data_IF_186117992397
#
_entry.id   IF_186117992397
#
_cell.length_a   1.000
_cell.length_b   1.000
_cell.length_c   1.000
_cell.angle_alpha   90.00
_cell.angle_beta   90.00
_cell.angle_gamma   90.00
#
_symmetry.space_group_name_H-M   'P 1'
#
loop_
_entity.id
_entity.type
_entity.pdbx_description
1 polymer ?
#
# COMPACT_ATOMS: atom_id res chain seq x y z
N UNK A 1 19.05 -12.21 -1.81
CA UNK A 1 18.10 -12.47 -0.29
C UNK A 1 16.46 -11.92 -0.05
N UNK A 2 16.17 -11.18 -1.51
CA UNK A 2 14.58 -10.50 -2.01
C UNK A 2 13.99 -11.76 -2.89
N UNK A 3 13.50 -12.51 -2.12
CA UNK A 3 12.82 -13.53 -3.62
C UNK A 3 11.24 -12.63 -3.32
N UNK A 4 11.10 -12.12 -4.17
CA UNK A 4 9.68 -11.47 -4.27
C UNK A 4 9.65 -9.76 -5.02
N UNK A 5 8.40 -9.46 -5.39
CA UNK A 5 8.76 -7.96 -5.56
C UNK A 5 8.85 -6.96 -4.27
N UNK A 6 9.73 -6.25 -3.99
CA UNK A 6 9.65 -5.32 -3.08
C UNK A 6 9.40 -3.87 -3.48
N UNK A 7 8.18 -3.64 -2.93
CA UNK A 7 7.84 -1.72 -3.14
C UNK A 7 7.51 -0.82 -2.18
N UNK A 8 7.86 -1.66 -0.86
CA UNK A 8 7.79 -0.76 0.33
C UNK A 8 8.95 -1.37 0.99
N UNK A 9 9.87 -0.21 2.02
CA UNK A 9 10.95 -0.70 3.06
C UNK A 9 10.48 -1.86 3.70
N UNK A 10 9.25 -1.86 4.09
CA UNK A 10 8.67 -2.72 5.32
C UNK A 10 8.96 -4.32 4.94
N UNK A 11 8.68 -4.37 3.73
CA UNK A 11 8.78 -5.69 2.86
C UNK A 11 10.65 -6.62 3.11
N UNK A 12 11.66 -5.30 2.86
CA UNK A 12 12.41 -5.89 3.36
C UNK A 12 13.13 -6.85 5.00
N UNK A 13 12.28 -6.36 6.02
CA UNK A 13 12.39 -6.79 7.17
C UNK A 13 11.05 -7.53 7.40
N UNK A 14 10.22 -7.90 6.77
CA UNK A 14 9.69 -8.70 6.87
C UNK A 14 9.83 -10.24 6.92
N UNK A 15 9.40 -10.67 7.81
CA UNK A 15 9.94 -12.15 8.52
C UNK A 15 11.49 -12.43 8.70
N UNK A 16 12.51 -11.31 8.93
CA UNK A 16 13.59 -11.26 8.79
C UNK A 16 14.32 -11.03 10.39
N UNK A 17 13.19 -10.04 11.08
CA UNK A 17 13.67 -9.93 11.96
C UNK A 17 13.02 -10.10 13.30
N UNK A 18 13.59 -10.99 14.36
CA UNK A 18 12.69 -11.38 15.54
C UNK A 18 12.23 -10.10 16.23
N UNK A 19 10.64 -10.71 16.25
CA UNK A 19 10.09 -9.58 17.34
C UNK A 19 9.87 -8.58 16.79
N UNK A 20 9.74 -8.45 15.44
CA UNK A 20 8.95 -7.23 14.83
C UNK A 20 7.74 -8.27 14.00
N UNK A 21 6.99 -7.74 14.46
CA UNK A 21 5.73 -8.10 13.67
C UNK A 21 5.45 -7.10 12.43
N UNK A 22 5.28 -7.51 11.07
CA UNK A 22 4.55 -6.79 10.03
C UNK A 22 3.33 -7.11 9.54
N UNK A 23 1.75 -6.46 9.91
CA UNK A 23 1.04 -6.95 9.45
C UNK A 23 0.18 -6.06 8.11
N UNK A 24 0.60 -6.40 6.93
CA UNK A 24 0.45 -6.01 5.72
C UNK A 24 -1.35 -5.76 5.94
N UNK A 25 -2.02 -4.64 5.43
CA UNK A 25 -3.41 -4.33 5.64
C UNK A 25 -3.84 -4.12 4.24
N UNK A 26 -4.42 -5.94 3.98
CA UNK A 26 -4.91 -6.45 2.41
C UNK A 26 -3.95 -6.65 1.23
N UNK A 27 -4.72 -6.62 0.47
CA UNK A 27 -3.90 -6.77 -0.96
C UNK A 27 -4.15 -5.59 -1.89
N UNK A 28 -4.24 -4.26 -1.11
CA UNK A 28 -4.31 -3.09 -1.01
C UNK A 28 -3.06 -2.42 -1.76
N UNK A 29 -3.03 -1.64 -3.05
CA UNK A 29 -1.13 -1.56 -3.32
C UNK A 29 -0.99 -0.16 -2.23
N UNK A 30 -1.86 0.49 -1.92
CA UNK A 30 -1.32 1.72 -0.84
C UNK A 30 -2.16 1.47 0.64
N UNK A 31 -2.01 -0.05 0.60
CA UNK A 31 -3.06 -0.72 2.27
C UNK A 31 -2.17 -0.59 3.60
N UNK A 32 -0.75 -0.13 3.22
CA UNK A 32 0.32 0.03 4.16
C UNK A 32 0.74 -1.02 5.06
N UNK A 33 1.49 -1.32 5.69
CA UNK A 33 1.23 -1.97 7.00
C UNK A 33 1.31 -1.39 8.43
N UNK A 34 1.35 -2.53 9.19
CA UNK A 34 1.09 -2.04 10.69
C UNK A 34 2.58 -2.87 11.33
N UNK A 35 3.58 -1.62 11.57
CA UNK A 35 4.45 -2.53 12.47
C UNK A 35 4.25 -2.57 13.89
N UNK A 36 4.57 -3.80 14.32
CA UNK A 36 4.89 -3.82 15.83
C UNK A 36 6.12 -4.02 16.44
N UNK A 37 6.60 -3.60 17.26
CA UNK A 37 8.61 -4.61 17.98
C UNK A 37 7.91 -4.88 19.23
N UNK A 38 7.74 -5.71 19.49
CA UNK A 38 7.61 -6.77 20.74
C UNK A 38 6.17 -6.26 21.34
N UNK A 39 5.28 -5.92 21.02
CA UNK A 39 4.08 -6.18 20.56
C UNK A 39 3.32 -4.68 20.96
N UNK A 40 1.97 -3.99 21.44
CA UNK A 40 1.59 -3.00 21.79
C UNK A 40 1.97 -2.53 23.31
N UNK A 41 2.13 -1.76 23.56
CA UNK A 41 2.70 -0.99 24.81
C UNK A 41 1.20 0.03 25.60
N UNK A 42 0.64 0.34 24.49
CA UNK A 42 -0.59 1.21 24.92
C UNK A 42 -1.65 0.87 24.13
N UNK A 43 -2.47 1.29 24.99
CA UNK A 43 -3.87 1.01 24.67
C UNK A 43 -4.67 2.09 23.96
N UNK A 44 -4.72 3.47 24.05
CA UNK A 44 -4.93 4.70 23.53
C UNK A 44 -4.21 5.45 22.56
N UNK A 45 -2.97 5.04 22.76
CA UNK A 45 -1.72 5.76 22.15
C UNK A 45 -1.32 5.03 20.96
N UNK A 46 -0.78 5.59 19.67
CA UNK A 46 0.25 4.52 18.48
C UNK A 46 1.05 3.85 19.32
N UNK A 47 1.13 2.71 18.91
CA UNK A 47 2.05 1.43 18.74
C UNK A 47 3.03 1.47 17.81
N UNK A 48 3.23 2.13 16.77
CA UNK A 48 4.41 2.58 15.63
C UNK A 48 5.65 2.94 16.12
N UNK A 49 6.15 2.30 15.61
CA UNK A 49 7.89 2.95 16.33
C UNK A 49 8.24 3.78 15.52
N UNK A 50 9.14 4.34 15.90
CA UNK A 50 9.77 5.67 15.37
C UNK A 50 10.79 5.40 14.29
N UNK A 51 10.58 6.05 13.07
CA UNK A 51 11.15 6.26 12.20
C UNK A 51 12.26 6.87 12.14
N UNK A 52 13.68 6.22 11.78
CA UNK A 52 14.61 7.43 11.75
C UNK A 52 15.61 7.25 10.41
N UNK A 53 16.10 7.93 9.76
CA UNK A 53 16.51 8.19 8.41
C UNK A 53 17.72 9.06 8.58
N UNK A 54 19.01 8.42 8.22
CA UNK A 54 20.30 9.03 8.35
C UNK A 54 20.21 9.96 9.28
N UNK A 55 19.90 9.39 10.46
CA UNK A 55 19.82 10.00 11.96
C UNK A 55 18.89 11.24 12.17
N UNK A 56 17.60 11.11 11.40
CA UNK A 56 16.91 12.54 11.07
C UNK A 56 15.71 11.84 11.96
N UNK A 57 15.13 11.57 12.90
CA UNK A 57 13.34 11.23 13.48
C UNK A 57 12.80 11.72 12.51
N UNK A 58 11.51 10.74 12.30
CA UNK A 58 10.28 11.56 10.99
C UNK A 58 9.44 11.56 11.94
N UNK A 59 8.70 12.15 12.09
CA UNK A 59 7.17 12.57 12.80
C UNK A 59 6.12 11.80 12.06
N UNK A 60 5.75 10.28 12.73
CA UNK A 60 4.98 9.30 12.28
C UNK A 60 3.00 10.08 12.89
N UNK A 61 3.26 11.20 13.01
CA UNK A 61 2.01 12.13 13.49
C UNK A 61 1.06 12.12 12.66
N UNK A 62 0.84 11.41 11.48
CA UNK A 62 -0.32 11.61 10.95
C UNK A 62 -0.45 10.35 9.75
N UNK A 63 -2.30 10.10 10.15
CA UNK A 63 -2.86 9.41 9.09
C UNK A 63 -2.98 10.34 7.64
N UNK A 64 -2.31 9.90 6.51
CA UNK A 64 -1.94 10.26 5.22
C UNK A 64 -3.24 9.51 4.88
N UNK A 65 -4.38 9.76 4.52
CA UNK A 65 -5.45 9.26 4.05
C UNK A 65 -4.81 8.51 2.34
N UNK A 66 -5.33 7.22 2.48
CA UNK A 66 -4.96 5.98 1.40
C UNK A 66 -3.27 5.89 1.26
N UNK A 67 -2.59 5.80 2.42
CA UNK A 67 -0.72 5.52 2.72
C UNK A 67 -1.01 5.13 4.05
N UNK A 68 -0.81 3.84 4.12
CA UNK A 68 -0.69 3.45 5.04
C UNK A 68 0.39 3.14 6.47
N UNK A 69 1.36 4.25 5.64
CA UNK A 69 2.78 4.84 6.36
C UNK A 69 3.53 5.22 5.80
N UNK A 70 4.65 6.30 6.69
CA UNK A 70 5.69 6.77 5.75
C UNK A 70 6.64 5.99 4.96
N UNK A 71 6.53 4.76 5.13
CA UNK A 71 7.63 4.31 4.58
C UNK A 71 7.62 3.98 3.45
N UNK A 72 6.19 4.15 3.46
CA UNK A 72 5.89 3.77 1.47
C UNK A 72 6.28 4.91 0.76
N UNK A 73 6.80 5.90 1.18
CA UNK A 73 7.09 7.01 0.40
C UNK A 73 8.57 6.98 0.37
N UNK A 74 9.12 5.82 1.09
CA UNK A 74 10.71 6.04 0.68
C UNK A 74 10.96 4.63 -0.45
N UNK A 75 11.96 5.41 -1.41
CA UNK A 75 12.60 3.60 -2.87
C UNK A 75 13.17 3.13 -1.92
N UNK A 76 12.44 1.83 -1.35
CA UNK A 76 13.63 0.82 -0.90
C UNK A 76 14.75 0.28 -1.81
N UNK A 77 15.10 1.20 -3.15
CA UNK A 77 16.43 0.87 -4.03
C UNK A 77 17.37 1.99 -3.39
N UNK A 78 17.27 3.14 -3.03
CA UNK A 78 17.67 3.61 -1.88
C UNK A 78 18.34 3.26 -1.02
N UNK A 79 17.90 2.54 -0.27
CA UNK A 79 18.39 1.70 1.40
C UNK A 79 19.89 1.57 1.53
N UNK A 80 20.53 1.56 2.19
CA UNK A 80 21.62 0.75 2.36
C UNK A 80 21.27 -0.27 3.49
N UNK A 81 20.91 0.35 4.26
CA UNK A 81 20.42 -0.96 5.76
C UNK A 81 18.85 -0.59 6.40
N UNK A 82 18.67 -1.57 7.02
CA UNK A 82 17.43 -0.99 7.94
C UNK A 82 18.19 -2.01 9.24
N UNK A 83 17.69 -1.36 10.51
CA UNK A 83 18.34 -1.77 11.56
C UNK A 83 17.62 -1.54 12.62
N UNK A 84 16.44 -2.39 13.57
CA UNK A 84 15.51 -2.29 14.40
C UNK A 84 16.32 -2.25 15.90
N UNK A 85 16.09 -1.04 16.47
CA UNK A 85 16.84 -0.99 18.17
C UNK A 85 15.33 -1.04 19.06
N UNK A 86 15.42 -1.96 19.81
CA UNK A 86 14.35 -2.92 20.70
C UNK A 86 14.23 -2.43 21.65
N UNK A 87 15.50 -2.28 22.27
CA UNK A 87 15.68 -2.23 23.74
C UNK A 87 16.14 -0.56 24.67
N UNK A 88 15.41 -0.43 25.72
CA UNK A 88 15.43 0.55 26.03
C UNK A 88 16.86 1.18 26.34
N UNK A 89 17.98 1.42 26.10
CA UNK A 89 19.53 1.62 26.35
C UNK A 89 19.08 2.23 24.74
N UNK A 90 19.63 0.97 24.12
CA UNK A 90 19.35 1.88 22.53
C UNK A 90 18.48 2.89 21.95
N UNK A 91 17.42 2.92 22.79
CA UNK A 91 16.30 3.69 22.17
C UNK A 91 15.98 5.02 23.07
N UNK A 92 17.09 5.16 23.87
CA UNK A 92 17.14 6.42 24.67
C UNK A 92 17.85 7.58 24.53
N UNK A 93 18.27 7.68 23.78
CA UNK A 93 18.72 8.74 22.91
C UNK A 93 17.74 9.21 21.85
N UNK A 94 16.40 8.96 21.79
CA UNK A 94 15.32 9.39 20.98
C UNK A 94 14.29 9.80 21.61
N UNK A 95 14.50 9.46 22.81
CA UNK A 95 13.24 9.85 23.98
C UNK A 95 12.15 9.45 23.73
N UNK A 96 11.19 9.79 24.69
CA UNK A 96 9.84 8.90 25.13
C UNK A 96 9.22 8.16 23.52
N UNK A 97 9.33 9.34 22.25
CA UNK A 97 8.97 9.21 20.69
C UNK A 97 9.47 7.65 20.74
N UNK A 98 10.36 7.20 21.28
CA UNK A 98 11.45 5.75 20.95
C UNK A 98 10.62 4.95 21.62
N UNK A 99 9.42 5.06 22.67
CA UNK A 99 8.84 3.67 23.57
C UNK A 99 8.45 2.33 23.13
N UNK A 100 8.11 2.23 21.71
CA UNK A 100 7.56 1.77 20.64
C UNK A 100 8.94 0.63 19.61
N UNK A 101 9.85 1.27 20.14
CA UNK A 101 11.16 1.08 19.60
C UNK A 101 11.67 1.93 18.22
N UNK A 102 12.88 1.56 18.07
CA UNK A 102 13.18 2.43 16.71
C UNK A 102 13.04 1.73 15.19
N UNK A 103 13.15 1.74 14.17
CA UNK A 103 14.14 1.51 12.92
C UNK A 103 14.66 2.80 12.93
N UNK A 104 16.08 2.44 12.49
CA UNK A 104 17.18 3.31 12.03
C UNK A 104 16.77 2.82 10.23
N UNK A 105 16.57 3.68 9.29
CA UNK A 105 17.27 3.59 8.01
C UNK A 105 18.09 4.52 7.44
N UNK A 106 19.17 3.18 6.82
CA UNK A 106 20.62 4.37 6.41
C UNK A 106 20.41 4.11 4.65
N UNK A 107 20.25 5.50 4.57
CA UNK A 107 20.08 5.32 2.67
C UNK A 107 21.87 5.30 2.13
N UNK A 108 21.80 4.86 1.04
CA UNK A 108 22.77 4.61 -0.14
C UNK A 108 23.80 5.88 -0.20
N UNK A 109 25.19 5.99 -0.27
CA UNK A 109 26.18 7.03 0.05
C UNK A 109 26.92 6.94 -1.45
N UNK A 110 27.36 7.60 -2.03
CA UNK A 110 28.76 7.65 -3.06
C UNK A 110 29.96 6.95 -2.31
N UNK A 111 30.32 6.02 -2.92
CA UNK A 111 31.20 5.39 -2.65
C UNK A 111 32.25 5.13 -3.94
N UNK A 112 33.47 4.72 -3.72
CA UNK A 112 34.58 3.63 -4.60
C UNK A 112 34.98 5.38 -5.62
N UNK A 113 36.08 4.59 -6.36
CA UNK A 113 36.82 5.71 -7.38
C UNK A 113 36.37 5.58 -8.88
N UNK A 114 35.70 6.33 -9.34
CA UNK A 114 35.24 6.68 -10.43
C UNK A 114 33.53 6.84 -10.54
N UNK A 115 32.90 7.10 -11.82
CA UNK A 115 31.29 6.80 -11.99
C UNK A 115 30.94 5.63 -11.97
N UNK A 116 29.81 5.30 -11.26
CA UNK A 116 29.01 3.97 -11.63
C UNK A 116 27.75 4.73 -11.62
N UNK A 117 26.99 3.94 -12.93
CA UNK A 117 25.47 3.97 -13.11
C UNK A 117 24.99 3.02 -13.04
N UNK A 118 23.69 2.91 -12.00
CA UNK A 118 23.01 1.46 -12.15
C UNK A 118 21.30 1.49 -12.36
N UNK A 119 21.02 0.84 -13.20
CA UNK A 119 19.60 0.88 -13.58
C UNK A 119 19.25 -0.64 -13.31
N UNK A 120 18.11 -0.38 -12.77
CA UNK A 120 17.02 -1.48 -12.14
C UNK A 120 15.76 -1.14 -12.70
N UNK A 121 15.05 -2.50 -12.97
CA UNK A 121 13.72 -2.75 -13.64
C UNK A 121 13.26 -3.79 -12.83
N UNK A 122 12.18 -3.49 -11.99
CA UNK A 122 11.31 -4.67 -11.82
C UNK A 122 9.87 -4.47 -12.33
N UNK A 123 9.76 -5.41 -13.14
CA UNK A 123 8.20 -5.93 -14.10
C UNK A 123 7.12 -7.30 -12.78
N UNK A 124 5.94 -6.76 -12.26
CA UNK A 124 5.49 -7.83 -12.03
C UNK A 124 3.71 -7.98 -12.39
N UNK A 125 3.48 -9.13 -12.55
CA UNK A 125 2.40 -9.24 -12.74
C UNK A 125 1.11 -9.68 -11.26
N UNK A 126 0.48 -9.28 -10.82
CA UNK A 126 -0.65 -9.60 -9.63
C UNK A 126 -1.86 -10.41 -10.04
N UNK A 127 -2.34 -11.27 -9.19
CA UNK A 127 -3.97 -12.17 -9.82
C UNK A 127 -4.15 -12.60 -8.72
N UNK A 128 -5.50 -12.77 -8.41
CA UNK A 128 -6.26 -13.94 -7.42
C UNK A 128 -5.63 -15.00 -7.04
N UNK A 129 -5.10 -15.49 -5.89
CA UNK A 129 -4.94 -16.74 -5.50
C UNK A 129 -6.10 -17.51 -5.86
N UNK A 130 -7.20 -17.05 -4.74
CA UNK A 130 -8.96 -17.94 -4.50
C UNK A 130 -9.35 -16.60 -3.89
N UNK A 131 -10.33 -16.92 -4.03
CA UNK A 131 -11.76 -16.40 -3.65
C UNK A 131 -12.51 -16.66 -2.53
N UNK A 132 -13.32 -16.65 -1.98
CA UNK A 132 -14.48 -17.32 -1.24
C UNK A 132 -15.28 -18.58 -2.00
N UNK A 133 -15.59 -19.47 -1.86
CA UNK A 133 -16.81 -20.23 -2.13
C UNK A 133 -17.98 -19.66 -2.14
N UNK A 134 -18.58 -18.97 -2.81
CA UNK A 134 -20.02 -18.47 -2.76
C UNK A 134 -21.25 -19.58 -3.61
N UNK A 135 -22.09 -19.36 -2.97
CA UNK A 135 -23.55 -19.94 -3.86
C UNK A 135 -23.27 -19.43 -5.26
N UNK A 136 -23.62 -20.27 -5.78
CA UNK A 136 -23.86 -20.15 -7.15
C UNK A 136 -25.58 -19.93 -7.64
N UNK A 137 -25.17 -19.15 -8.51
CA UNK A 137 -26.66 -18.56 -9.18
C UNK A 137 -27.90 -19.48 -8.52
N UNK A 138 -28.17 -20.57 -8.86
CA UNK A 138 -28.84 -21.84 -8.53
C UNK A 138 -29.54 -22.21 -7.40
N UNK A 139 -28.03 -22.27 -6.55
CA UNK A 139 -27.92 -22.88 -5.25
C UNK A 139 -28.63 -21.39 -4.42
N UNK A 140 -28.64 -20.03 -4.86
CA UNK A 140 -28.97 -19.00 -4.04
C UNK A 140 -30.50 -19.15 -4.56
N UNK A 141 -30.91 -18.93 -6.24
CA UNK A 141 -32.01 -19.45 -6.14
C UNK A 141 -33.05 -20.14 -5.16
N UNK A 142 -32.52 -21.26 -4.56
CA UNK A 142 -33.09 -22.40 -4.06
C UNK A 142 -33.14 -21.77 -2.48
N UNK A 143 -32.57 -21.12 -2.01
CA UNK A 143 -32.24 -20.68 -0.97
C UNK A 143 -33.34 -19.71 -0.72
N UNK A 144 -33.08 -18.39 -1.76
CA UNK A 144 -34.52 -17.46 -1.59
C UNK A 144 -35.89 -18.04 -1.56
N UNK A 145 -36.02 -19.31 -2.55
CA UNK A 145 -37.43 -20.05 -2.53
C UNK A 145 -37.69 -20.74 -1.80
N UNK A 146 -36.90 -21.27 -0.85
CA UNK A 146 -37.18 -22.14 0.44
C UNK A 146 -37.60 -21.42 1.46
N UNK A 147 -36.70 -20.59 1.89
CA UNK A 147 -36.51 -19.63 2.75
C UNK A 147 -37.10 -18.10 3.23
N UNK A 148 -37.10 -17.63 1.57
CA UNK A 148 -37.45 -16.30 1.35
C UNK A 148 -39.01 -15.87 1.83
N UNK A 149 -39.28 -14.78 1.47
CA UNK A 149 -40.65 -14.12 1.93
C UNK A 149 -40.97 -13.75 0.27
N UNK A 150 -42.19 -13.30 -0.07
CA UNK A 150 -42.89 -13.16 -0.95
C UNK A 150 -41.88 -11.55 -1.93
N UNK A 151 -41.90 -10.89 -0.43
CA UNK A 151 -40.73 -10.07 -1.29
C UNK A 151 -39.43 -10.06 -2.16
N UNK A 152 -39.01 -10.70 -0.84
CA UNK A 152 -37.38 -11.35 -1.92
C UNK A 152 -37.64 -12.47 -2.87
N UNK A 153 -38.25 -13.29 -2.83
CA UNK A 153 -38.73 -14.19 -4.02
C UNK A 153 -38.92 -13.74 -5.33
N UNK A 154 -39.74 -12.21 -5.34
CA UNK A 154 -40.21 -11.19 -6.00
C UNK A 154 -38.45 -10.17 -6.94
N UNK A 155 -38.03 -9.51 -6.06
CA UNK A 155 -36.49 -9.82 -6.49
C UNK A 155 -35.28 -10.37 -7.29
N UNK A 156 -35.50 -11.86 -7.24
CA UNK A 156 -34.80 -12.36 -7.94
C UNK A 156 -35.14 -12.01 -9.60
N UNK A 157 -33.91 -11.75 -10.45
CA UNK A 157 -33.55 -11.46 -11.46
C UNK A 157 -32.98 -13.37 -12.33
N UNK A 158 -32.99 -13.16 -13.53
CA UNK A 158 -32.66 -13.97 -14.38
C UNK A 158 -30.89 -14.04 -14.91
N UNK A 159 -30.17 -12.89 -14.71
CA UNK A 159 -28.44 -13.17 -14.67
C UNK A 159 -28.35 -14.31 -13.61
N UNK A 160 -26.93 -13.94 -14.10
CA UNK A 160 -25.86 -14.80 -13.67
C UNK A 160 -24.06 -14.15 -13.52
N UNK A 161 -24.42 -12.71 -12.42
CA UNK A 161 -23.38 -12.08 -12.54
C UNK A 161 -22.48 -12.75 -11.34
N UNK A 162 -21.24 -12.92 -11.81
CA UNK A 162 -20.08 -13.56 -10.99
C UNK A 162 -19.60 -11.66 -10.54
N UNK A 163 -20.11 -11.10 -9.28
CA UNK A 163 -19.59 -10.25 -8.84
C UNK A 163 -18.20 -9.51 -8.32
N UNK A 164 -17.43 -10.97 -7.91
CA UNK A 164 -16.32 -11.27 -7.27
C UNK A 164 -15.61 -10.81 -8.56
N UNK A 165 -15.77 -11.01 -9.84
CA UNK A 165 -14.79 -11.18 -11.34
C UNK A 165 -15.13 -9.43 -11.64
N UNK A 166 -16.27 -9.01 -11.67
CA UNK A 166 -16.91 -7.81 -11.93
C UNK A 166 -15.94 -7.14 -10.91
N UNK A 167 -15.51 -6.77 -9.97
CA UNK A 167 -14.49 -5.39 -9.10
C UNK A 167 -13.24 -6.66 -9.17
N UNK A 168 -12.74 -7.77 -9.49
CA UNK A 168 -11.30 -7.77 -9.48
C UNK A 168 -10.58 -7.62 -11.06
N UNK A 169 -9.58 -7.69 -10.77
CA UNK A 169 -8.88 -7.74 -12.29
C UNK A 169 -7.21 -7.98 -12.12
N UNK A 170 -6.25 -8.17 -13.33
CA UNK A 170 -5.00 -8.96 -13.05
C UNK A 170 -4.28 -7.66 -13.06
N UNK A 171 -3.33 -7.41 -11.97
CA UNK A 171 -2.98 -5.98 -11.74
C UNK A 171 -1.84 -5.92 -12.48
N UNK A 172 -0.85 -4.95 -12.86
CA UNK A 172 0.42 -4.55 -13.88
C UNK A 172 1.17 -3.99 -12.46
N UNK A 173 2.40 -3.84 -12.47
CA UNK A 173 3.60 -3.36 -11.71
C UNK A 173 5.05 -2.86 -12.53
N UNK A 174 5.00 -1.72 -12.78
CA UNK A 174 6.58 -1.62 -12.82
C UNK A 174 7.19 -0.65 -11.64
N UNK A 175 8.56 -0.77 -11.35
CA UNK A 175 9.17 -0.30 -10.57
C UNK A 175 10.69 0.02 -10.79
N UNK A 176 10.76 1.03 -11.66
CA UNK A 176 11.99 1.57 -12.16
C UNK A 176 12.98 2.32 -11.26
N UNK A 177 14.59 2.22 -10.97
CA UNK A 177 15.49 3.09 -10.49
C UNK A 177 16.54 3.16 -11.58
N UNK A 178 16.99 4.48 -11.51
CA UNK A 178 18.08 4.62 -12.11
C UNK A 178 19.07 5.43 -11.15
N UNK A 179 20.26 4.79 -10.90
CA UNK A 179 21.29 5.72 -9.92
C UNK A 179 22.69 6.02 -10.61
N UNK A 180 23.39 7.28 -10.43
CA UNK A 180 24.93 7.57 -10.52
C UNK A 180 25.03 7.89 -9.45
N UNK A 181 26.05 7.07 -9.21
CA UNK A 181 27.18 7.36 -7.51
C UNK A 181 28.73 7.26 -7.83
N UNK A 182 29.69 7.82 -7.49
CA UNK A 182 31.05 7.97 -7.49
C UNK A 182 31.51 8.91 -6.91
N UNK A 183 32.93 9.47 -7.50
CA UNK A 183 33.60 11.09 -7.01
C UNK A 183 33.56 11.45 -8.27
N UNK A 184 33.58 13.08 -8.29
CA UNK A 184 33.80 14.01 -9.28
C UNK A 184 34.86 14.46 -9.30
N UNK A 185 35.52 14.77 -7.60
CA UNK A 185 36.80 14.81 -7.38
C UNK A 185 36.77 13.70 -6.35
N UNK A 186 38.37 13.60 -5.93
CA UNK A 186 38.90 12.75 -4.48
C UNK A 186 38.20 13.23 -3.16
N UNK A 187 37.62 14.47 -3.23
CA UNK A 187 37.01 15.14 -2.00
C UNK A 187 35.33 15.39 -1.70
N UNK A 188 35.13 14.81 -3.09
CA UNK A 188 33.30 15.15 -3.28
C UNK A 188 32.64 13.82 -3.75
N UNK A 189 32.27 12.33 -2.81
CA UNK A 189 31.85 11.43 -3.27
C UNK A 189 30.35 11.83 -3.52
N UNK A 190 29.20 11.35 -4.07
CA UNK A 190 28.23 11.91 -4.63
C UNK A 190 27.56 10.26 -5.05
N UNK A 191 25.72 10.52 -4.51
CA UNK A 191 25.31 9.60 -4.95
C UNK A 191 23.49 10.74 -5.35
N UNK A 192 23.20 10.15 -6.99
CA UNK A 192 22.49 11.05 -7.00
C UNK A 192 20.98 9.49 -7.31
N UNK A 193 19.88 9.46 -7.12
CA UNK A 193 18.90 8.44 -8.11
C UNK A 193 17.56 9.01 -7.89
N UNK A 194 17.12 8.27 -9.37
CA UNK A 194 15.68 8.91 -9.54
C UNK A 194 14.63 7.44 -9.39
N UNK A 195 13.61 7.26 -9.20
CA UNK A 195 12.98 5.91 -9.05
C UNK A 195 11.23 6.72 -9.71
N UNK A 196 10.98 5.75 -10.40
CA UNK A 196 9.35 6.10 -10.67
C UNK A 196 8.48 4.56 -10.36
N UNK A 197 7.57 4.17 -9.50
CA UNK A 197 6.62 3.36 -9.70
C UNK A 197 5.35 3.40 -9.95
N UNK A 198 4.91 2.02 -10.80
CA UNK A 198 3.68 2.21 -11.07
C UNK A 198 3.30 0.93 -10.57
N UNK A 199 2.00 0.68 -9.93
CA UNK A 199 1.28 -0.34 -9.35
C UNK A 199 0.00 -0.49 -9.48
N UNK A 200 -0.47 -1.52 -10.28
CA UNK A 200 -1.91 -2.07 -10.06
C UNK A 200 -2.58 -3.17 -9.02
N UNK A 201 -3.28 -2.72 -8.41
CA UNK A 201 -3.66 -3.95 -7.25
C UNK A 201 -4.76 -5.32 -7.91
N UNK A 202 -5.06 -6.23 -7.67
CA UNK A 202 -6.38 -7.21 -7.97
C UNK A 202 -7.54 -6.68 -7.98
N UNK A 203 -7.59 -5.43 -7.43
CA UNK A 203 -8.85 -4.83 -6.98
C UNK A 203 -8.98 -3.33 -8.36
N UNK A 204 -9.85 -3.72 -9.29
CA UNK A 204 -9.76 -2.41 -10.01
C UNK A 204 -10.26 -1.06 -9.44
N UNK A 205 -9.49 0.05 -10.00
CA UNK A 205 -9.19 1.19 -9.34
C UNK A 205 -8.58 1.25 -8.32
N UNK A 206 -7.67 0.54 -7.87
CA UNK A 206 -6.75 0.28 -7.22
C UNK A 206 -4.82 0.60 -7.69
N UNK A 207 -4.38 1.57 -7.80
CA UNK A 207 -3.50 2.07 -8.23
C UNK A 207 -2.39 2.66 -7.73
N UNK A 208 -1.06 2.77 -7.17
CA UNK A 208 -0.29 3.27 -6.60
C UNK A 208 1.12 3.88 -7.78
N UNK A 209 1.43 5.52 -7.59
CA UNK A 209 2.29 6.17 -8.69
C UNK A 209 3.55 6.59 -7.62
N UNK A 210 4.29 6.48 -7.42
CA UNK A 210 5.66 6.89 -6.28
C UNK A 210 6.71 7.52 -8.03
N UNK A 211 7.23 8.99 -7.90
CA UNK A 211 8.13 9.51 -8.25
C UNK A 211 9.16 10.14 -6.62
N UNK A 212 10.23 9.62 -7.29
CA UNK A 212 11.47 9.48 -6.22
C UNK A 212 12.80 10.07 -6.64
N UNK A 213 13.07 11.02 -5.93
CA UNK A 213 14.32 11.50 -6.19
C UNK A 213 15.34 11.87 -4.90
N UNK A 214 16.34 11.30 -4.76
CA UNK A 214 17.70 10.91 -3.76
C UNK A 214 19.00 11.71 -4.20
N UNK A 215 19.73 12.78 -3.43
CA UNK A 215 21.02 13.28 -3.75
C UNK A 215 21.38 13.06 -2.45
N UNK A 216 22.46 12.69 -2.40
CA UNK A 216 23.53 12.91 -1.51
C UNK A 216 25.18 13.00 -1.52
N UNK A 217 25.52 14.19 -0.95
CA UNK A 217 26.75 14.69 -1.00
C UNK A 217 27.47 14.41 0.14
N UNK A 218 28.71 14.01 -0.29
CA UNK A 218 29.83 13.41 1.17
C UNK A 218 31.38 14.06 1.33
N UNK A 219 30.54 15.30 0.65
CA UNK A 219 32.38 15.84 0.95
C UNK A 219 33.09 15.97 1.98
N UNK A 220 34.57 15.92 1.70
CA UNK A 220 35.53 16.10 2.76
C UNK A 220 36.61 16.70 2.21
N UNK A 221 37.37 17.25 3.58
CA UNK A 221 38.46 18.25 3.07
C UNK A 221 39.53 17.67 4.41
N UNK A 222 40.63 18.76 4.01
CA UNK A 222 41.82 18.30 5.11
C UNK A 222 42.35 17.08 5.44
N UNK A 223 42.72 16.39 4.41
CA UNK A 223 43.18 14.79 4.36
C UNK A 223 41.65 13.99 5.39
N UNK A 224 40.33 14.03 5.15
CA UNK A 224 39.23 13.51 5.62
C UNK A 224 39.02 13.72 7.04
N UNK A 225 39.72 15.20 7.76
CA UNK A 225 39.42 15.43 8.96
C UNK A 225 38.12 16.65 9.15
N UNK A 226 37.66 17.06 7.79
CA UNK A 226 36.40 17.82 7.89
C UNK A 226 35.25 17.13 6.91
N UNK A 227 34.25 16.23 7.65
CA UNK A 227 33.22 15.60 6.35
C UNK A 227 31.75 16.40 6.60
N UNK A 228 31.52 16.89 5.65
CA UNK A 228 29.71 16.70 5.72
C UNK A 228 29.24 16.15 5.01
N UNK A 229 27.80 15.39 5.56
CA UNK A 229 26.90 15.19 5.01
C UNK A 229 25.68 16.27 4.50
N UNK A 230 25.34 16.20 3.35
CA UNK A 230 23.97 16.88 2.78
C UNK A 230 23.10 15.83 1.72
N UNK A 231 22.05 15.81 2.44
CA UNK A 231 21.16 14.68 1.55
C UNK A 231 19.94 15.80 1.32
N UNK A 232 19.26 15.60 0.32
CA UNK A 232 17.93 15.90 -0.19
C UNK A 232 17.52 14.44 -0.78
N UNK A 233 16.01 15.01 -0.20
CA UNK A 233 15.31 13.89 -0.81
C UNK A 233 14.10 13.96 -1.08
N UNK A 234 13.21 13.55 -1.92
CA UNK A 234 12.05 14.50 -2.45
C UNK A 234 10.92 13.07 -3.07
N UNK A 235 9.87 13.02 -2.75
CA UNK A 235 8.64 11.79 -3.04
C UNK A 235 7.69 12.64 -3.50
N UNK A 236 6.98 11.96 -4.67
CA UNK A 236 5.73 12.47 -4.90
C UNK A 236 4.56 11.01 -5.48
N UNK A 237 3.77 10.94 -4.23
CA UNK A 237 2.87 10.08 -4.52
C UNK A 237 1.92 10.05 -4.73
N UNK A 238 0.89 9.34 -5.34
CA UNK A 238 -0.74 9.77 -6.11
C UNK A 238 -1.21 8.11 -5.92
N UNK A 239 -1.74 7.59 -5.03
CA UNK A 239 -2.64 6.88 -4.89
C UNK A 239 -4.37 7.24 -5.70
N UNK A 240 -4.43 6.10 -5.87
CA UNK A 240 -6.47 5.29 -6.15
C UNK A 240 -6.60 4.25 -5.30
N UNK A 241 -7.47 4.33 -4.36
CA UNK A 241 -7.71 3.07 -3.77
C UNK A 241 -8.92 3.12 -3.35
N UNK A 242 -9.80 1.80 -3.53
CA UNK A 242 -11.12 1.24 -3.50
C UNK A 242 -11.57 1.42 -2.34
N UNK A 243 -12.93 1.48 -1.89
CA UNK A 243 -13.44 1.03 -0.64
C UNK A 243 -13.13 -0.20 -0.24
N UNK A 244 -12.94 -0.42 1.40
CA UNK A 244 -12.70 -1.23 2.33
C UNK A 244 -13.89 -2.48 1.90
N UNK A 245 -15.30 -1.99 1.88
CA UNK A 245 -16.10 -2.52 1.92
C UNK A 245 -16.80 -3.20 0.27
N UNK A 246 -16.31 -3.02 -0.86
CA UNK A 246 -16.25 -3.38 -1.90
C UNK A 246 -16.28 -5.10 -2.26
N UNK A 247 -15.30 -5.53 -1.47
CA UNK A 247 -14.69 -7.42 -1.33
C UNK A 247 -16.58 -7.62 -0.59
N UNK A 248 -16.46 -7.32 0.43
CA UNK A 248 -17.99 -7.74 1.39
C UNK A 248 -18.87 -7.29 0.28
N UNK A 249 -19.25 -6.81 -0.16
CA UNK A 249 -20.63 -5.96 -0.83
C UNK A 249 -20.39 -7.32 -2.26
N UNK A 250 -19.18 -7.06 -2.66
CA UNK A 250 -19.41 -8.23 -3.87
C UNK A 250 -19.70 -9.72 -3.59
N UNK A 251 -19.37 -10.37 -2.31
CA UNK A 251 -19.61 -11.30 -1.57
C UNK A 251 -21.05 -11.58 -1.04
N UNK A 252 -21.87 -10.26 -1.03
CA UNK A 252 -23.40 -10.81 -0.30
C UNK A 252 -24.01 -10.07 -1.36
N UNK A 253 -23.58 -9.51 -2.44
CA UNK A 253 -24.86 -9.02 -3.35
C UNK A 253 -25.96 -10.28 -3.92
N UNK A 254 -26.96 -9.71 -4.76
CA UNK A 254 -27.63 -10.48 -5.56
C UNK A 254 -27.13 -11.12 -6.60
N UNK A 255 -26.56 -12.56 -6.84
CA UNK A 255 -26.09 -12.40 -8.57
C UNK A 255 -26.94 -12.73 -9.23
N UNK A 256 -28.31 -12.92 -9.15
CA UNK A 256 -29.49 -12.86 -10.15
C UNK A 256 -29.72 -11.38 -10.32
N UNK A 257 -29.04 -10.58 -11.09
CA UNK A 257 -29.38 -9.27 -11.44
C UNK A 257 -28.16 -8.53 -11.82
N UNK A 258 -28.51 -8.14 -13.05
CA UNK A 258 -27.05 -7.69 -13.94
C UNK A 258 -26.77 -6.28 -12.72
N UNK A 259 -25.18 -6.17 -13.95
CA UNK A 259 -24.18 -4.42 -12.75
C UNK A 259 -25.10 -3.93 -13.40
N UNK A 260 -25.97 -3.61 -14.63
CA UNK A 260 -26.71 -1.81 -14.35
C UNK A 260 -28.25 -2.33 -14.28
N UNK A 261 -28.81 -1.22 -14.01
CA UNK A 261 -30.16 -1.49 -14.56
C UNK A 261 -31.12 -0.73 -15.61
N UNK A 262 -30.15 -0.35 -16.39
CA UNK A 262 -30.48 -0.21 -17.78
C UNK A 262 -31.72 1.03 -17.67
N UNK A 263 -31.39 1.81 -16.86
CA UNK A 263 -32.19 3.31 -16.35
C UNK A 263 -30.86 4.34 -15.64
N UNK A 264 -31.34 5.70 -15.83
CA UNK A 264 -30.25 6.91 -15.36
C UNK A 264 -30.40 7.04 -13.66
N UNK A 265 -31.14 5.98 -13.11
CA UNK A 265 -31.43 6.14 -11.65
C UNK A 265 -30.21 5.53 -11.01
N UNK A 266 -29.45 6.24 -9.72
CA UNK A 266 -28.55 5.80 -9.29
C UNK A 266 -26.91 5.46 -10.45
N UNK A 267 -26.68 6.24 -11.37
CA UNK A 267 -26.16 6.59 -11.96
C UNK A 267 -25.69 5.10 -12.94
N UNK A 268 -26.92 4.84 -12.87
CA UNK A 268 -26.87 3.69 -14.14
C UNK A 268 -26.56 2.53 -13.58
N UNK A 269 -26.24 2.43 -12.22
CA UNK A 269 -26.11 0.79 -11.33
C UNK A 269 -27.57 0.52 -11.09
N UNK A 270 -27.47 -1.23 -10.83
CA UNK A 270 -28.12 -1.59 -10.25
C UNK A 270 -28.47 -1.96 -8.43
N UNK A 271 -29.17 -0.92 -7.93
CA UNK A 271 -28.83 -0.81 -6.38
C UNK A 271 -30.09 -1.47 -5.82
N UNK A 272 -30.35 -1.89 -4.60
CA UNK A 272 -31.16 -2.47 -4.18
C UNK A 272 -32.45 -1.71 -3.73
N UNK A 273 -33.52 -2.06 -4.40
CA UNK A 273 -34.33 -1.49 -4.51
C UNK A 273 -35.91 -1.97 -4.05
N UNK A 274 -36.86 -1.26 -2.95
CA UNK A 274 -38.01 -2.23 -2.74
C UNK A 274 -38.90 -2.25 -4.02
N UNK A 275 -40.42 -3.09 -3.59
CA UNK A 275 -41.28 -3.28 -4.94
C UNK A 275 -41.53 -1.99 -5.61
N UNK A 276 -41.28 -0.52 -4.96
CA UNK A 276 -41.88 0.57 -5.03
C UNK A 276 -40.67 1.49 -5.46
N UNK A 277 -39.39 0.94 -5.80
CA UNK A 277 -38.37 1.60 -6.41
C UNK A 277 -37.76 2.44 -5.32
N UNK A 278 -37.91 2.12 -4.07
CA UNK A 278 -36.96 3.05 -3.03
C UNK A 278 -36.38 2.70 -2.55
N UNK A 279 -34.81 3.19 -2.73
CA UNK A 279 -33.84 2.22 -1.97
C UNK A 279 -33.71 1.81 -0.29
N UNK A 280 -33.62 0.58 -0.22
CA UNK A 280 -33.48 -0.24 0.73
C UNK A 280 -32.50 -0.03 2.04
N UNK A 281 -33.13 0.89 3.05
CA UNK A 281 -31.93 1.35 4.26
C UNK A 281 -31.19 -0.13 4.33
N UNK A 282 -30.00 0.16 4.58
CA UNK A 282 -29.20 -0.88 5.01
C UNK A 282 -28.45 -2.06 4.62
N UNK A 283 -29.18 -2.05 3.00
CA UNK A 283 -28.92 -2.86 1.83
C UNK A 283 -27.42 -3.01 1.58
N UNK A 284 -26.79 -3.84 1.17
CA UNK A 284 -25.95 -4.20 0.75
C UNK A 284 -25.75 -3.10 -0.97
N UNK A 285 -24.79 -2.01 -1.17
CA UNK A 285 -24.96 -1.03 -2.48
C UNK A 285 -24.09 -2.00 -3.35
N UNK A 286 -24.10 -1.71 -4.50
CA UNK A 286 -23.69 -2.33 -5.93
C UNK A 286 -22.27 -2.28 -5.77
N UNK A 287 -21.48 -3.20 -5.77
CA UNK A 287 -20.20 -3.55 -5.61
C UNK A 287 -19.29 -2.52 -6.79
N UNK A 288 -20.18 -2.71 -7.79
CA UNK A 288 -19.13 -1.63 -8.87
C UNK A 288 -19.38 -0.56 -9.14
N UNK A 289 -20.59 0.08 -8.38
CA UNK A 289 -21.13 1.57 -7.95
C UNK A 289 -20.27 2.17 -7.13
N UNK A 290 -19.78 1.47 -6.01
CA UNK A 290 -18.60 1.76 -5.18
C UNK A 290 -17.68 1.70 -5.47
N UNK A 291 -16.97 0.58 -6.61
CA UNK A 291 -16.14 0.35 -7.44
C UNK A 291 -15.58 2.05 -7.73
N UNK A 292 -16.08 2.65 -8.37
CA UNK A 292 -16.40 3.75 -9.24
C UNK A 292 -16.39 4.83 -8.97
N UNK A 293 -16.59 4.89 -6.82
CA UNK A 293 -16.43 6.05 -5.82
C UNK A 293 -15.42 6.48 -6.20
N UNK A 294 -14.95 7.72 -6.09
CA UNK A 294 -13.29 8.40 -6.38
C UNK A 294 -12.46 8.40 -5.04
N UNK A 295 -11.82 7.37 -4.78
CA UNK A 295 -10.73 8.01 -3.48
C UNK A 295 -9.32 8.63 -4.26
N UNK A 296 -8.80 9.65 -3.83
CA UNK A 296 -7.65 9.86 -4.32
C UNK A 296 -7.06 10.57 -3.51
N UNK A 297 -5.83 9.62 -3.09
CA UNK A 297 -4.43 10.63 -2.30
C UNK A 297 -3.55 11.37 -2.94
N UNK A 298 -3.17 12.18 -2.57
CA UNK A 298 -1.65 12.82 -3.02
C UNK A 298 -0.63 13.20 -2.15
N UNK A 299 0.47 13.02 -2.42
CA UNK A 299 1.76 13.00 -1.08
C UNK A 299 2.90 13.61 -1.72
#
# INVERSE_FOLDING_TARGET
>A
FNQGVITSPEELINGKMPGVQIVNSGGATTGGSTIRIRGGASLNASNDPLIVIDGVPMEVGGYIQGQGNFLSMINPNDIESMTVLKDASSTAIYGSRASNGVILITTKKGKGDGIKVSFQTTNSVSTKTKTADMLSRDEFVDVIRTNGTDAQIALLGNENTDWTDEVMQTGFGTDNNISVSGRVTDWLPFRVSLGALYQEGIMKNDENKRFSGNINLSPSFFNDDLKFTISGKASYNTARYPSGSIIWNATTYNPTIPVYSGTDAFLGYNEPVDINGIPVTGATANPVGLLNYRNKAHT
#
